data_IF_006459862340
#
_entry.id   IF_006459862340
#
_cell.length_a   1.000
_cell.length_b   1.000
_cell.length_c   1.000
_cell.angle_alpha   90.00
_cell.angle_beta   90.00
_cell.angle_gamma   90.00
#
_symmetry.space_group_name_H-M   'P 1'
#
loop_
_entity.id
_entity.type
_entity.pdbx_description
1 polymer ?
#
# COMPACT_ATOMS: atom_id res chain seq x y z
N UNK A 1 -16.71 2.58 -22.54
CA UNK A 1 -15.87 3.78 -21.67
C UNK A 1 -14.60 2.86 -20.95
N UNK A 2 -13.25 3.28 -21.42
CA UNK A 2 -11.92 2.60 -21.05
C UNK A 2 -11.35 3.13 -19.49
N UNK A 3 -11.30 2.53 -18.55
CA UNK A 3 -10.87 2.78 -17.33
C UNK A 3 -9.49 3.47 -17.91
N UNK A 4 -9.45 4.56 -17.22
CA UNK A 4 -8.09 5.20 -17.51
C UNK A 4 -7.13 4.78 -16.93
N UNK A 5 -5.83 4.54 -17.67
CA UNK A 5 -4.83 3.17 -17.50
C UNK A 5 -3.71 3.73 -16.57
N UNK A 6 -3.98 4.27 -15.36
CA UNK A 6 -2.89 5.08 -13.89
C UNK A 6 -3.75 4.53 -12.51
N UNK A 7 -2.76 4.86 -11.82
CA UNK A 7 -3.15 4.81 -10.30
C UNK A 7 -3.71 6.27 -10.03
N UNK A 8 -5.24 6.13 -9.35
CA UNK A 8 -6.17 7.63 -8.84
C UNK A 8 -5.00 8.07 -7.69
N UNK A 9 -4.64 9.37 -8.75
CA UNK A 9 -3.43 9.94 -7.11
C UNK A 9 -4.08 10.08 -5.60
N UNK A 10 -5.40 10.55 -5.99
CA UNK A 10 -5.93 10.60 -4.58
C UNK A 10 -5.59 9.03 -3.46
N UNK A 11 -6.00 7.59 -4.25
CA UNK A 11 -5.73 6.74 -3.38
C UNK A 11 -4.48 6.54 -3.08
N UNK A 12 -3.06 6.76 -3.76
CA UNK A 12 -1.80 6.65 -3.27
C UNK A 12 -1.75 8.06 -2.25
N UNK A 13 -2.04 9.40 -2.47
CA UNK A 13 -2.09 10.18 -1.68
C UNK A 13 -2.61 9.53 0.14
N UNK A 14 -3.61 8.69 -0.02
CA UNK A 14 -4.49 8.50 1.30
C UNK A 14 -3.26 7.27 1.56
N UNK A 15 -2.64 5.81 1.12
CA UNK A 15 -1.68 5.28 1.18
C UNK A 15 -0.51 5.42 2.12
N UNK A 16 0.05 6.92 1.34
CA UNK A 16 1.17 7.71 1.72
C UNK A 16 0.69 8.33 2.96
N UNK A 17 -0.44 9.01 2.70
CA UNK A 17 -0.31 8.98 4.68
C UNK A 17 -0.89 8.43 5.88
N UNK A 18 -1.17 7.40 5.59
CA UNK A 18 -1.26 6.17 6.30
C UNK A 18 0.23 5.89 6.86
N UNK A 19 0.73 5.45 5.44
CA UNK A 19 2.57 4.93 6.37
C UNK A 19 3.19 6.09 6.67
N UNK A 20 3.04 7.01 6.99
CA UNK A 20 3.46 8.22 6.79
C UNK A 20 3.49 8.52 8.78
N UNK A 21 1.94 8.44 8.97
CA UNK A 21 1.62 8.40 10.14
C UNK A 21 2.03 6.78 11.04
N UNK A 22 2.17 5.75 10.48
CA UNK A 22 3.24 4.84 10.80
C UNK A 22 4.10 4.06 10.41
N UNK A 23 5.15 5.01 10.61
CA UNK A 23 6.40 4.72 10.48
C UNK A 23 7.45 3.53 10.74
N UNK A 24 6.26 2.67 11.64
CA UNK A 24 6.80 1.21 11.85
C UNK A 24 6.54 0.23 10.64
N UNK A 25 5.19 0.93 10.20
CA UNK A 25 4.69 0.27 9.03
C UNK A 25 3.66 -1.06 9.11
N UNK A 26 2.60 -1.43 8.43
CA UNK A 26 1.58 -1.51 8.36
C UNK A 26 0.98 -2.96 7.33
N UNK A 27 0.48 -3.35 7.94
CA UNK A 27 -0.17 -4.77 7.27
C UNK A 27 -1.13 -4.09 5.96
N UNK A 28 -1.17 -4.58 4.91
CA UNK A 28 -1.60 -3.95 3.34
C UNK A 28 -3.49 -4.09 4.10
N UNK A 29 -4.06 -5.10 4.76
CA UNK A 29 -5.10 -5.33 5.27
C UNK A 29 -5.66 -4.01 6.21
N UNK A 30 -4.68 -3.57 6.96
CA UNK A 30 -4.86 -2.58 8.38
C UNK A 30 -4.99 -1.28 7.08
N UNK A 31 -3.90 -0.69 5.92
CA UNK A 31 -3.89 0.13 5.43
C UNK A 31 -5.45 0.40 4.95
N UNK A 32 -5.98 -0.65 4.33
CA UNK A 32 -6.89 -1.10 3.09
C UNK A 32 -8.31 -0.42 4.18
N UNK A 33 -7.89 -1.24 5.57
CA UNK A 33 -9.27 -0.08 6.05
C UNK A 33 -9.01 1.02 7.00
N UNK A 34 -7.93 1.62 7.41
CA UNK A 34 -7.89 2.91 7.25
C UNK A 34 -8.23 3.75 6.09
N UNK A 35 -7.41 3.11 4.99
CA UNK A 35 -8.02 4.38 3.94
C UNK A 35 -9.31 4.15 3.40
N UNK A 36 -10.08 3.01 3.22
CA UNK A 36 -11.09 2.80 2.72
C UNK A 36 -11.47 2.29 1.28
N UNK A 37 -9.59 1.89 0.89
CA UNK A 37 -9.55 1.37 -0.45
C UNK A 37 -9.61 -0.24 -0.28
N UNK A 38 -10.29 -0.83 -1.42
CA UNK A 38 -9.80 -2.44 -1.23
C UNK A 38 -8.73 -3.47 -0.94
N UNK A 39 -8.72 -4.48 -0.47
CA UNK A 39 -7.23 -4.76 -0.60
C UNK A 39 -6.31 -4.99 -1.70
N UNK A 40 -7.26 -5.37 -2.90
CA UNK A 40 -6.47 -5.78 -3.88
C UNK A 40 -6.45 -4.73 -4.54
N UNK A 41 -7.01 -3.28 -4.09
CA UNK A 41 -6.31 -2.09 -5.09
C UNK A 41 -5.36 -1.45 -4.29
N UNK A 42 -4.72 -1.78 -2.79
CA UNK A 42 -4.14 -1.44 -2.04
C UNK A 42 -2.89 -2.08 -2.35
N UNK A 43 -2.93 -3.35 -2.74
CA UNK A 43 -1.91 -4.10 -3.11
C UNK A 43 -1.01 -4.01 -4.16
N UNK A 44 -1.85 -3.96 -4.80
CA UNK A 44 -1.41 -3.12 -6.55
C UNK A 44 -0.98 -2.60 -6.12
N UNK A 45 -1.13 -1.23 -5.68
CA UNK A 45 -0.62 0.28 -5.53
C UNK A 45 0.91 0.27 -4.58
N UNK A 46 0.30 -0.43 -3.51
CA UNK A 46 1.66 -0.50 -2.94
C UNK A 46 2.83 -1.09 -4.02
N UNK A 47 2.34 -2.49 -4.41
CA UNK A 47 3.80 -3.25 -5.26
C UNK A 47 3.61 -2.93 -6.91
N UNK A 48 3.42 -2.05 -7.73
CA UNK A 48 2.95 -1.61 -8.87
C UNK A 48 4.12 -0.43 -8.75
N UNK A 49 3.14 0.63 -7.85
CA UNK A 49 3.39 1.78 -7.93
C UNK A 49 4.03 2.82 -7.04
N UNK A 50 4.83 2.14 -5.66
CA UNK A 50 5.72 2.30 -4.78
C UNK A 50 6.71 1.35 -4.05
N UNK A 51 6.44 0.41 -5.28
CA UNK A 51 7.68 -0.51 -4.56
C UNK A 51 9.11 0.23 -4.46
N UNK A 52 9.84 1.46 -4.90
CA UNK A 52 10.82 2.30 -4.79
C UNK A 52 10.81 2.61 -3.45
N UNK A 53 9.53 3.04 -2.90
CA UNK A 53 9.29 4.01 -1.46
C UNK A 53 8.63 3.19 -0.54
N UNK A 54 8.60 1.88 -0.91
CA UNK A 54 8.49 0.79 0.27
C UNK A 54 9.30 0.23 0.68
N UNK A 55 9.44 -0.26 2.11
CA UNK A 55 9.90 -1.73 2.22
C UNK A 55 8.80 -2.64 2.47
N UNK A 56 9.31 -4.04 1.84
CA UNK A 56 8.06 -4.91 2.48
C UNK A 56 9.18 -6.07 3.17
N UNK A 57 8.16 -5.98 4.05
CA UNK A 57 9.43 -6.76 5.48
C UNK A 57 9.30 -7.62 5.77
N UNK A 58 7.75 -8.20 5.54
CA UNK A 58 7.57 -9.74 6.05
C UNK A 58 5.71 -9.93 4.87
N UNK A 59 6.23 -11.91 4.36
CA UNK A 59 5.19 -11.89 4.26
C UNK A 59 5.20 -13.82 4.58
N UNK A 60 4.03 -13.59 5.57
CA UNK A 60 3.48 -15.18 5.72
C UNK A 60 3.19 -15.97 4.98
N UNK A 61 3.68 -17.18 5.35
CA UNK A 61 3.55 -18.69 4.95
C UNK A 61 2.37 -18.69 3.89
N UNK A 62 2.20 -18.43 2.46
CA UNK A 62 0.91 -18.48 1.70
C UNK A 62 0.56 -17.21 1.37
N UNK A 63 1.54 -16.34 1.27
CA UNK A 63 1.04 -14.84 0.39
C UNK A 63 0.05 -14.21 0.64
N UNK A 64 -0.73 -14.78 1.76
CA UNK A 64 -2.39 -14.00 2.41
C UNK A 64 -1.97 -12.24 3.33
N UNK A 65 -0.56 -12.67 3.73
CA UNK A 65 -0.60 -10.58 4.63
C UNK A 65 0.86 -10.57 4.56
N UNK A 66 0.92 -9.14 3.84
CA UNK A 66 2.13 -8.68 3.75
C UNK A 66 2.33 -7.23 4.14
N UNK A 67 3.39 -6.85 5.32
CA UNK A 67 3.66 -5.93 5.94
C UNK A 67 4.81 -4.48 5.06
N UNK A 68 4.57 -3.77 5.27
CA UNK A 68 4.94 -2.85 4.49
C UNK A 68 5.05 -1.29 5.03
N UNK A 69 6.08 -1.01 5.24
CA UNK A 69 6.44 0.55 5.37
C UNK A 69 7.37 2.02 4.33
N UNK A 70 7.15 2.70 4.96
CA UNK A 70 7.83 3.94 3.66
C UNK A 70 9.40 3.49 4.28
N UNK A 71 10.21 3.46 3.42
CA UNK A 71 11.54 4.00 3.24
C UNK A 71 12.21 4.94 3.92
N UNK A 72 12.17 5.63 5.39
CA UNK A 72 12.95 6.57 5.82
C UNK A 72 14.26 6.59 4.70
N UNK A 73 14.82 7.63 4.21
CA UNK A 73 15.69 8.09 3.12
C UNK A 73 16.82 8.57 3.77
#
# INVERSE_FOLDING_TARGET
MGKKKGPDPNKLKKIVKVLREKPQGLWIREIARQTGISKSTTHRYVTEYMSDQIEEVVTVKGGLVKFVRLKEK
#
